data_IF_239421104136
#
_entry.id   IF_239421104136
#
_cell.length_a   1.000
_cell.length_b   1.000
_cell.length_c   1.000
_cell.angle_alpha   90.00
_cell.angle_beta   90.00
_cell.angle_gamma   90.00
#
_symmetry.space_group_name_H-M   'P 1'
#
loop_
_entity.id
_entity.type
_entity.pdbx_description
1 polymer ?
#
# COMPACT_ATOMS: atom_id res chain seq x y z
N UNK A 1 17.84 -2.14 -11.83
CA UNK A 1 16.38 -1.76 -11.20
C UNK A 1 16.42 -2.61 -10.36
N UNK A 2 15.50 -2.37 -9.00
CA UNK A 2 15.43 -2.84 -8.35
C UNK A 2 13.86 -2.94 -8.07
N UNK A 3 13.07 -4.19 -8.18
CA UNK A 3 11.64 -4.34 -8.20
C UNK A 3 11.77 -4.58 -6.65
N UNK A 4 10.38 -4.06 -6.57
CA UNK A 4 9.97 -3.98 -5.31
C UNK A 4 8.80 -4.72 -5.04
N UNK A 5 8.35 -5.58 -4.15
CA UNK A 5 6.90 -6.51 -4.10
C UNK A 5 6.26 -5.52 -2.88
N UNK A 6 4.92 -5.15 -2.76
CA UNK A 6 4.26 -4.39 -2.39
C UNK A 6 3.03 -5.17 -2.02
N UNK A 7 2.25 -5.53 -0.72
CA UNK A 7 1.32 -6.41 -0.51
C UNK A 7 0.54 -5.27 0.33
N UNK A 8 -0.56 -4.77 0.02
CA UNK A 8 -1.70 -4.28 0.75
C UNK A 8 -3.11 -4.98 1.34
N UNK A 9 -3.53 -5.28 2.45
CA UNK A 9 -4.35 -5.80 3.28
C UNK A 9 -5.16 -4.70 3.14
N UNK A 10 -6.47 -4.78 3.22
CA UNK A 10 -7.18 -3.62 3.45
C UNK A 10 -8.81 -4.07 3.23
N UNK A 11 -9.78 -3.31 3.96
CA UNK A 11 -11.14 -3.47 4.46
C UNK A 11 -11.80 -2.84 3.20
N UNK A 12 -12.39 -3.41 2.85
CA UNK A 12 -13.54 -2.97 1.75
C UNK A 12 -14.75 -3.04 1.72
N UNK A 13 -15.61 -4.12 1.66
CA UNK A 13 -16.87 -4.56 1.66
C UNK A 13 -16.51 -6.36 2.20
N UNK A 14 -15.23 -6.94 2.01
CA UNK A 14 -14.96 -8.34 2.55
C UNK A 14 -13.29 -7.23 2.55
N UNK A 15 -12.61 -8.43 3.50
CA UNK A 15 -11.28 -8.63 3.48
C UNK A 15 -10.21 -8.72 2.10
N UNK A 16 -9.61 -7.82 1.65
CA UNK A 16 -8.88 -8.11 0.19
C UNK A 16 -7.54 -8.02 0.39
N UNK A 17 -6.95 -8.93 -0.14
CA UNK A 17 -5.16 -8.53 -0.34
C UNK A 17 -4.55 -8.44 -1.75
N UNK A 18 -4.03 -7.38 -2.27
CA UNK A 18 -3.66 -7.15 -3.39
C UNK A 18 -2.26 -7.06 -3.08
N UNK A 19 -1.29 -7.91 -4.26
CA UNK A 19 0.08 -8.12 -4.32
C UNK A 19 0.43 -7.34 -5.63
N UNK A 20 0.97 -6.47 -5.81
CA UNK A 20 1.58 -5.77 -6.69
C UNK A 20 3.51 -5.87 -6.57
N UNK A 21 3.98 -5.54 -7.41
CA UNK A 21 5.30 -5.58 -7.85
C UNK A 21 5.71 -3.64 -8.78
N UNK A 22 6.47 -3.07 -7.98
CA UNK A 22 6.78 -1.62 -8.38
C UNK A 22 8.42 -1.55 -8.86
N UNK A 23 8.45 -0.56 -9.67
CA UNK A 23 9.88 -0.47 -9.54
C UNK A 23 9.73 0.98 -8.83
N UNK A 24 11.43 0.79 -7.83
CA UNK A 24 11.75 1.99 -7.20
C UNK A 24 12.40 3.14 -7.92
N UNK A 25 11.38 3.39 -8.70
CA UNK A 25 12.56 4.71 -9.24
C UNK A 25 12.75 6.04 -8.64
N UNK A 26 13.86 6.12 -7.83
CA UNK A 26 14.07 6.93 -7.10
C UNK A 26 13.71 7.84 -5.97
N UNK A 27 11.47 6.89 -5.46
CA UNK A 27 10.86 7.20 -4.79
C UNK A 27 11.90 6.61 -3.27
N UNK A 28 10.74 6.59 -2.44
CA UNK A 28 10.81 5.59 -1.30
C UNK A 28 9.79 4.97 -1.35
N UNK A 29 10.27 3.98 -0.67
CA UNK A 29 8.66 2.47 -0.57
C UNK A 29 7.34 3.31 0.16
N UNK A 30 7.52 3.52 1.46
CA UNK A 30 6.81 4.52 2.10
C UNK A 30 5.51 4.70 0.87
N UNK A 31 6.05 6.22 0.35
CA UNK A 31 5.45 7.07 -0.73
C UNK A 31 5.13 6.06 -1.76
N UNK A 32 5.79 5.53 -2.78
CA UNK A 32 4.97 4.26 -3.29
C UNK A 32 4.00 3.62 -3.08
N UNK A 33 3.99 3.13 -1.50
CA UNK A 33 2.82 2.50 -0.90
C UNK A 33 1.43 3.04 -0.21
N UNK A 34 1.93 4.93 -0.30
CA UNK A 34 0.61 5.72 0.10
C UNK A 34 0.32 5.67 -1.13
N UNK A 35 0.90 6.14 -2.25
CA UNK A 35 0.22 6.35 -3.53
C UNK A 35 -0.80 5.40 -4.22
N UNK A 36 -0.40 3.98 -3.54
CA UNK A 36 -1.36 2.74 -4.32
C UNK A 36 -2.19 2.97 -3.50
N UNK A 37 -1.91 3.10 -2.10
CA UNK A 37 -3.39 3.18 -1.15
C UNK A 37 -4.18 3.71 -1.95
N UNK A 38 -3.72 5.89 -2.14
CA UNK A 38 -4.96 6.48 -2.15
C UNK A 38 -4.99 5.98 -3.50
N UNK A 39 -4.95 5.42 -4.70
CA UNK A 39 -5.22 5.05 -6.06
C UNK A 39 -6.67 3.61 -5.20
N UNK A 40 -5.54 2.94 -5.00
CA UNK A 40 -7.03 1.95 -4.02
C UNK A 40 -8.29 2.10 -3.46
N UNK A 41 -8.22 3.16 -3.00
CA UNK A 41 -9.31 4.23 -2.25
C UNK A 41 -10.27 4.97 -2.95
N UNK A 42 -9.07 5.30 -4.13
CA UNK A 42 -10.17 6.44 -5.46
C UNK A 42 -10.63 5.28 -6.04
N UNK A 43 -10.56 4.36 -6.29
CA UNK A 43 -11.47 3.04 -6.92
C UNK A 43 -12.85 2.59 -6.30
N UNK A 44 -12.40 1.91 -5.10
CA UNK A 44 -13.17 1.23 -3.69
C UNK A 44 -13.68 2.28 -3.29
N UNK A 45 -15.18 2.62 -3.73
CA UNK A 45 -15.96 3.74 -2.87
C UNK A 45 -15.83 3.93 -1.74
N UNK A 46 -15.46 5.38 -1.02
CA UNK A 46 -15.23 5.71 0.25
C UNK A 46 -15.42 4.94 1.43
N UNK A 47 -15.28 3.51 1.63
CA UNK A 47 -15.15 2.59 2.94
C UNK A 47 -14.45 1.65 2.71
N UNK A 48 -13.16 1.93 2.61
CA UNK A 48 -11.54 1.30 2.82
C UNK A 48 -10.67 1.51 3.59
N UNK A 49 -10.53 0.74 4.47
CA UNK A 49 -9.67 1.17 5.64
C UNK A 49 -7.92 0.01 5.64
N UNK A 50 -7.16 1.08 6.18
CA UNK A 50 -6.08 0.16 5.63
C UNK A 50 -5.94 -0.83 7.11
N UNK A 51 -5.27 -2.00 6.55
CA UNK A 51 -5.35 -3.24 7.51
C UNK A 51 -3.36 -3.38 7.66
N UNK A 52 -2.87 -3.46 6.37
CA UNK A 52 -1.39 -3.78 6.75
C UNK A 52 -0.20 -3.50 5.33
N UNK A 53 0.34 -3.01 5.31
CA UNK A 53 1.05 -3.29 4.14
C UNK A 53 2.43 -3.34 4.69
N UNK A 54 2.90 -4.45 3.32
CA UNK A 54 4.18 -5.22 3.97
C UNK A 54 4.86 -4.83 2.29
N UNK A 55 6.41 -4.53 2.47
CA UNK A 55 7.05 -4.28 1.65
C UNK A 55 8.05 -5.38 1.38
N UNK A 56 8.35 -5.68 0.16
CA UNK A 56 9.50 -6.77 -0.11
C UNK A 56 9.36 -8.10 0.72
N UNK A 57 8.18 -8.51 1.27
CA UNK A 57 7.59 -9.48 1.86
C UNK A 57 8.68 -9.22 3.68
N UNK A 58 9.10 -8.48 4.00
CA UNK A 58 9.47 -8.28 5.47
C UNK A 58 9.59 -6.80 6.09
N UNK A 59 9.40 -5.63 5.06
CA UNK A 59 9.00 -4.57 5.78
C UNK A 59 8.06 -3.82 5.76
N UNK A 60 7.43 -3.90 7.04
CA UNK A 60 6.03 -3.33 7.22
C UNK A 60 6.49 -1.70 7.46
N UNK A 61 5.24 -0.69 6.65
CA UNK A 61 5.36 0.46 6.17
C UNK A 61 4.02 0.88 6.78
N UNK A 62 3.04 0.29 7.43
CA UNK A 62 1.55 0.08 7.65
C UNK A 62 1.35 1.79 8.74
N UNK A 63 2.00 2.12 9.55
CA UNK A 63 2.21 3.33 10.32
C UNK A 63 2.27 4.10 9.64
N UNK A 64 3.30 3.92 8.47
CA UNK A 64 4.02 5.14 7.57
C UNK A 64 3.10 5.54 7.19
N UNK A 65 2.39 4.41 6.16
CA UNK A 65 1.31 5.00 5.36
C UNK A 65 0.36 5.73 6.27
N UNK A 66 -0.41 5.35 7.59
CA UNK A 66 -1.42 6.03 8.25
C UNK A 66 -1.25 7.31 8.55
N UNK A 67 0.49 7.52 8.62
CA UNK A 67 0.94 8.92 9.13
C UNK A 67 0.50 10.13 7.60
N UNK A 68 1.26 9.16 6.71
CA UNK A 68 1.00 9.96 5.53
C UNK A 68 -0.46 10.80 5.16
N UNK A 69 -1.28 9.83 5.45
CA UNK A 69 -2.36 9.90 5.12
C UNK A 69 -3.38 11.10 6.40
N UNK A 70 -2.62 11.57 7.46
CA UNK A 70 -3.03 12.17 8.69
C UNK A 70 -3.11 13.32 7.83
#
# INVERSE_FOLDING_TARGET
MNKISFEIHYKAYNRTTQRSSFLLIGRKTEQVAFEWWKQIRKEMSFHTELDKVIVNGDQDVTDIVKELES
#
